data_IF_769411957118
#
_entry.id   IF_769411957118
#
_cell.length_a   1.000
_cell.length_b   1.000
_cell.length_c   1.000
_cell.angle_alpha   90.00
_cell.angle_beta   90.00
_cell.angle_gamma   90.00
#
_symmetry.space_group_name_H-M   'P 1'
#
loop_
_entity.id
_entity.type
_entity.pdbx_description
1 polymer ?
#
# COMPACT_ATOMS: atom_id res chain seq x y z
N UNK A 1 17.54 -18.81 -1.08
CA UNK A 1 17.18 -19.73 -1.99
C UNK A 1 16.31 -20.44 -0.50
N UNK A 2 15.09 -19.90 -0.09
CA UNK A 2 14.53 -20.48 0.95
C UNK A 2 14.06 -21.45 1.10
N UNK A 3 14.29 -22.06 2.31
CA UNK A 3 14.04 -23.92 2.70
C UNK A 3 12.20 -23.92 2.29
N UNK A 4 12.29 -25.53 2.53
CA UNK A 4 11.07 -25.90 2.40
C UNK A 4 10.06 -25.53 3.41
N UNK A 5 10.54 -25.56 4.73
CA UNK A 5 9.80 -25.27 5.78
C UNK A 5 9.89 -23.87 6.14
N UNK A 6 10.72 -22.80 5.64
CA UNK A 6 10.89 -21.08 5.87
C UNK A 6 9.81 -21.29 4.68
N UNK A 7 9.21 -21.35 3.27
CA UNK A 7 8.34 -21.03 2.61
C UNK A 7 6.94 -21.92 3.54
N UNK A 8 6.80 -22.69 3.99
CA UNK A 8 5.75 -23.37 4.73
C UNK A 8 5.18 -22.43 6.00
N UNK A 9 6.25 -22.15 6.75
CA UNK A 9 5.89 -21.21 7.91
C UNK A 9 5.49 -19.42 7.20
N UNK A 10 6.38 -19.12 6.03
CA UNK A 10 5.29 -17.71 5.68
C UNK A 10 4.04 -18.44 4.71
N UNK A 11 3.83 -19.42 3.90
CA UNK A 11 2.81 -20.16 4.01
C UNK A 11 1.54 -19.89 4.90
N UNK A 12 1.83 -20.40 6.00
CA UNK A 12 0.89 -20.58 6.91
C UNK A 12 0.74 -18.69 7.98
N UNK A 13 1.93 -18.18 8.30
CA UNK A 13 1.18 -17.24 8.43
C UNK A 13 0.76 -15.76 7.69
N UNK A 14 0.96 -16.44 6.33
CA UNK A 14 0.09 -15.90 5.33
C UNK A 14 -1.44 -15.96 5.50
N UNK A 15 -1.70 -17.69 5.41
CA UNK A 15 -3.01 -17.99 5.88
C UNK A 15 -3.49 -17.39 7.03
N UNK A 16 -2.90 -17.12 7.92
CA UNK A 16 -3.76 -16.59 9.31
C UNK A 16 -3.81 -15.18 8.63
N UNK A 17 -3.18 -14.62 8.57
CA UNK A 17 -3.06 -12.86 7.43
C UNK A 17 -4.56 -13.12 6.61
N UNK A 18 -5.51 -14.01 6.23
CA UNK A 18 -6.30 -14.09 5.44
C UNK A 18 -7.19 -14.11 6.28
N UNK A 19 -7.26 -14.74 7.35
CA UNK A 19 -8.42 -15.56 7.84
C UNK A 19 -8.66 -14.23 9.24
N UNK A 20 -8.00 -13.31 9.91
CA UNK A 20 -7.95 -12.18 10.22
C UNK A 20 -9.00 -11.26 9.32
N UNK A 21 -10.25 -10.67 10.28
CA UNK A 21 -10.71 -9.31 9.44
C UNK A 21 -9.30 -8.02 9.75
N UNK A 22 -9.09 -7.75 8.08
CA UNK A 22 -7.99 -6.65 8.39
C UNK A 22 -7.74 -6.23 9.61
N UNK A 23 -7.23 -5.89 10.46
CA UNK A 23 -7.29 -5.34 11.31
C UNK A 23 -5.62 -4.56 11.78
N UNK A 24 -4.86 -3.56 10.78
CA UNK A 24 -4.18 -3.36 10.70
C UNK A 24 -3.58 -2.42 11.82
N UNK A 25 -4.11 -2.41 12.96
CA UNK A 25 -3.51 -1.73 14.01
C UNK A 25 -3.22 -0.68 13.95
N UNK A 26 -2.05 -0.72 14.69
CA UNK A 26 -1.52 0.47 14.64
C UNK A 26 -0.47 1.13 13.46
N UNK A 27 -0.28 -0.13 12.23
CA UNK A 27 0.82 0.45 11.46
C UNK A 27 0.12 0.48 10.10
N UNK A 28 -1.08 1.76 10.03
CA UNK A 28 -1.51 2.34 9.15
C UNK A 28 -1.06 3.40 9.52
N UNK A 29 -1.49 3.70 10.75
CA UNK A 29 -1.37 5.42 11.68
C UNK A 29 0.67 5.49 11.81
N UNK A 30 1.37 4.57 11.81
CA UNK A 30 2.94 4.06 11.86
C UNK A 30 3.33 4.86 10.55
N UNK A 31 2.78 4.13 9.41
CA UNK A 31 2.92 4.66 8.27
C UNK A 31 2.47 5.97 7.75
N UNK A 32 1.34 6.32 8.36
CA UNK A 32 0.88 8.18 7.88
C UNK A 32 1.94 8.82 8.25
N UNK A 33 2.54 8.61 9.72
CA UNK A 33 3.49 9.48 10.80
C UNK A 33 4.73 9.42 9.57
N UNK A 34 5.23 8.58 9.30
CA UNK A 34 6.37 8.46 8.61
C UNK A 34 6.46 8.97 7.55
N UNK A 35 5.46 8.60 6.79
CA UNK A 35 5.04 9.51 5.12
C UNK A 35 5.02 11.00 5.58
N UNK A 36 4.49 11.43 6.70
CA UNK A 36 4.13 13.02 6.57
C UNK A 36 5.77 13.77 7.18
N UNK A 37 6.42 12.58 7.92
CA UNK A 37 7.89 13.45 8.76
C UNK A 37 8.48 13.60 7.03
N UNK A 38 8.59 12.50 6.36
CA UNK A 38 9.39 12.43 5.10
C UNK A 38 8.54 13.71 4.15
N UNK A 39 7.73 13.52 3.88
CA UNK A 39 7.00 14.88 3.10
C UNK A 39 6.99 16.36 3.97
N UNK A 40 6.72 16.82 5.02
CA UNK A 40 6.83 17.68 5.36
C UNK A 40 8.31 18.13 5.90
N UNK A 41 8.98 17.79 6.97
CA UNK A 41 10.23 17.78 7.23
C UNK A 41 11.18 16.95 6.48
N UNK A 42 11.21 16.31 5.50
CA UNK A 42 12.29 15.41 4.14
C UNK A 42 12.82 14.43 4.94
N UNK A 43 12.54 13.80 6.54
CA UNK A 43 12.97 12.86 7.20
C UNK A 43 12.83 11.54 6.71
N UNK A 44 13.71 10.61 6.78
CA UNK A 44 13.80 9.37 5.93
C UNK A 44 14.21 8.94 4.91
N UNK A 45 14.12 7.57 4.35
CA UNK A 45 15.09 6.72 3.58
C UNK A 45 13.79 6.99 2.39
N UNK A 46 13.88 6.79 1.15
CA UNK A 46 12.76 6.70 -0.01
C UNK A 46 12.84 5.69 -0.25
N UNK A 47 13.70 4.72 0.01
CA UNK A 47 13.59 3.78 -0.46
C UNK A 47 13.12 2.51 0.50
N UNK A 48 13.19 2.72 1.88
CA UNK A 48 12.80 2.33 3.03
C UNK A 48 11.30 2.59 2.80
N UNK A 49 10.96 3.79 2.90
CA UNK A 49 8.94 4.36 2.68
C UNK A 49 8.39 3.57 1.64
N UNK A 50 9.66 3.61 0.33
CA UNK A 50 8.69 3.07 -0.66
C UNK A 50 8.06 1.17 -0.38
N UNK A 51 9.26 0.71 0.42
CA UNK A 51 9.18 -0.79 0.36
C UNK A 51 7.85 -0.93 1.78
N UNK A 52 8.21 -0.28 2.38
CA UNK A 52 7.08 -0.18 3.39
C UNK A 52 5.51 0.05 3.20
N UNK A 53 5.52 0.88 2.19
CA UNK A 53 4.05 1.33 1.38
C UNK A 53 3.70 0.26 1.10
N UNK A 54 4.48 -0.74 -0.13
CA UNK A 54 4.11 -2.15 -0.59
C UNK A 54 3.77 -2.90 0.24
N UNK A 55 4.15 -3.22 1.48
CA UNK A 55 4.41 -3.86 2.24
C UNK A 55 2.97 -3.79 2.78
N UNK A 56 2.64 -2.83 3.29
CA UNK A 56 1.10 -1.94 3.97
C UNK A 56 0.30 -2.78 2.98
N UNK A 57 0.21 -2.52 1.86
CA UNK A 57 -0.80 -2.80 0.79
C UNK A 57 -0.93 -4.04 0.04
N UNK A 58 0.49 -4.85 0.14
CA UNK A 58 0.30 -6.31 0.48
C UNK A 58 -0.38 -7.03 1.68
N UNK A 59 -0.55 -6.33 2.57
CA UNK A 59 -1.47 -6.91 3.86
C UNK A 59 -2.91 -6.81 3.58
N UNK A 60 -3.21 -6.00 2.59
CA UNK A 60 -4.72 -5.79 2.32
C UNK A 60 -5.06 -6.95 0.87
N UNK A 61 -3.92 -7.23 0.57
CA UNK A 61 -4.12 -8.15 -0.72
C UNK A 61 -4.24 -7.57 -2.54
N UNK A 62 -3.48 -6.12 -2.02
CA UNK A 62 -3.25 -5.14 -3.06
C UNK A 62 -2.21 -5.18 -3.52
N UNK A 63 -2.03 -6.24 -4.90
CA UNK A 63 -0.56 -6.28 -5.26
C UNK A 63 -0.64 -5.15 -6.47
N UNK A 64 0.91 -5.12 -6.26
CA UNK A 64 1.59 -3.69 -7.30
C UNK A 64 2.57 -4.30 -8.59
N UNK A 65 1.59 -3.60 -9.50
CA UNK A 65 2.22 -4.04 -10.93
C UNK A 65 3.45 -3.60 -10.92
N UNK A 66 3.98 -2.46 -10.47
CA UNK A 66 5.28 -1.22 -10.57
C UNK A 66 5.60 -1.22 -9.11
N UNK A 67 6.73 -0.76 -8.90
CA UNK A 67 7.60 -0.13 -7.92
C UNK A 67 6.51 1.17 -7.17
N UNK A 68 6.26 1.11 -6.33
CA UNK A 68 5.56 2.77 -5.43
C UNK A 68 6.08 3.92 -6.29
N UNK A 69 5.66 4.66 -6.60
CA UNK A 69 6.21 6.20 -6.79
C UNK A 69 5.88 7.09 -5.99
N UNK A 70 6.80 7.94 -5.01
CA UNK A 70 6.84 8.61 -4.69
C UNK A 70 7.85 10.01 -5.08
N UNK A 71 6.44 10.60 -5.16
CA UNK A 71 7.09 12.68 -5.83
C UNK A 71 6.17 13.45 -4.93
N UNK A 72 7.08 14.24 -4.53
CA UNK A 72 6.69 15.46 -3.78
C UNK A 72 5.82 15.18 -2.32
N UNK A 73 4.70 15.09 -2.34
CA UNK A 73 3.60 15.28 -1.60
C UNK A 73 2.91 13.97 -1.82
N UNK A 74 2.94 13.30 -2.65
CA UNK A 74 1.97 12.42 -3.19
C UNK A 74 2.81 10.73 -3.81
N UNK A 75 1.92 9.81 -3.21
CA UNK A 75 2.59 8.50 -3.88
C UNK A 75 1.18 7.47 -4.56
N UNK A 76 2.06 6.67 -5.39
CA UNK A 76 1.31 6.05 -6.41
C UNK A 76 1.19 4.88 -6.31
N UNK A 77 0.07 4.30 -6.20
CA UNK A 77 0.40 3.02 -5.88
C UNK A 77 -0.48 2.43 -7.55
N UNK A 78 0.02 1.34 -8.34
CA UNK A 78 -0.44 0.36 -9.14
C UNK A 78 -0.48 -0.31 -8.85
N UNK A 79 -2.16 -0.78 -9.39
CA UNK A 79 -2.74 -1.64 -8.48
C UNK A 79 -2.93 -2.81 -10.00
N UNK A 80 -2.62 -4.09 -9.37
CA UNK A 80 -2.62 -5.22 -10.80
C UNK A 80 -3.91 -5.70 -10.77
N UNK A 81 -5.15 -5.02 -10.60
CA UNK A 81 -6.27 -5.49 -11.22
C UNK A 81 -7.31 -3.90 -11.57
N UNK A 82 -8.40 -4.28 -11.85
CA UNK A 82 -9.31 -3.70 -13.16
C UNK A 82 -10.60 -3.33 -11.99
N UNK A 83 -10.40 -4.17 -10.87
CA UNK A 83 -11.89 -4.13 -9.73
C UNK A 83 -11.46 -3.73 -8.45
N UNK A 84 -11.39 -2.79 -7.49
CA UNK A 84 -11.31 -2.34 -6.73
C UNK A 84 -12.59 -2.79 -5.50
N UNK A 85 -12.13 -3.56 -4.57
CA UNK A 85 -12.67 -3.40 -3.18
C UNK A 85 -13.39 -2.38 -2.47
N UNK A 86 -14.30 -1.10 -2.49
CA UNK A 86 -14.04 -0.33 -1.55
C UNK A 86 -14.21 -0.41 -0.84
N UNK A 87 -14.49 -1.70 -0.13
CA UNK A 87 -14.55 -1.56 1.75
C UNK A 87 -13.13 -2.04 2.19
N UNK A 88 -12.06 -2.30 1.36
CA UNK A 88 -10.59 -2.65 1.28
C UNK A 88 -9.87 -1.27 1.40
N UNK A 89 -10.25 -0.39 0.04
CA UNK A 89 -10.26 0.74 0.46
C UNK A 89 -10.77 1.60 0.80
N UNK A 90 -11.70 1.74 1.66
CA UNK A 90 -11.84 2.44 2.99
C UNK A 90 -10.85 2.40 4.27
N UNK A 91 -10.70 1.36 4.64
CA UNK A 91 -9.95 0.69 5.28
C UNK A 91 -8.88 1.59 5.19
N UNK A 92 -7.98 1.53 4.19
CA UNK A 92 -6.96 2.27 3.86
C UNK A 92 -7.49 3.26 4.07
N UNK A 93 -8.31 4.14 3.80
CA UNK A 93 -8.25 5.97 3.68
C UNK A 93 -8.38 6.06 4.83
N UNK A 94 -9.29 5.06 6.03
CA UNK A 94 -9.37 5.29 7.24
C UNK A 94 -8.28 5.25 8.41
N UNK A 95 -7.00 4.47 7.95
CA UNK A 95 -5.63 4.47 8.36
C UNK A 95 -4.70 5.49 7.53
N UNK A 96 -4.92 6.01 6.75
CA UNK A 96 -4.20 6.87 5.84
C UNK A 96 -4.86 7.98 6.21
N UNK A 97 -5.81 8.79 6.99
CA UNK A 97 -6.36 9.62 7.13
C UNK A 97 -6.52 11.54 6.57
N UNK A 98 -4.75 11.27 6.98
CA UNK A 98 -4.36 12.84 6.07
C UNK A 98 -4.08 12.90 4.71
N UNK A 99 -4.76 11.46 4.28
CA UNK A 99 -4.04 11.62 2.33
C UNK A 99 -5.41 11.91 2.30
N UNK A 100 -5.77 12.53 1.02
CA UNK A 100 -6.51 12.66 0.14
C UNK A 100 -6.21 11.31 -1.26
N UNK A 101 -7.51 10.50 -1.59
CA UNK A 101 -6.99 9.60 -2.08
C UNK A 101 -7.74 9.99 -3.99
N UNK A 102 -6.93 10.05 -4.41
CA UNK A 102 -7.56 9.63 -5.85
C UNK A 102 -7.09 8.59 -7.07
N UNK A 103 -8.74 8.04 -7.56
CA UNK A 103 -8.79 6.64 -8.33
C UNK A 103 -8.83 6.94 -9.94
N UNK A 104 -7.39 6.55 -10.47
CA UNK A 104 -7.21 6.86 -12.09
C UNK A 104 -6.94 5.75 -12.90
N UNK A 105 -8.51 5.89 -13.41
CA UNK A 105 -7.94 4.56 -14.88
C UNK A 105 -7.39 4.66 -16.13
N UNK A 106 -6.43 3.68 -15.64
CA UNK A 106 -5.43 3.70 -16.90
C UNK A 106 -5.45 2.85 -17.82
N UNK A 107 -5.46 3.35 -18.82
CA UNK A 107 -4.94 2.20 -20.19
C UNK A 107 -3.70 1.56 -20.54
N UNK A 108 -3.19 0.46 -20.04
CA UNK A 108 -2.21 0.03 -19.92
C UNK A 108 -1.88 -1.54 -21.04
N UNK A 109 -1.49 -0.89 -22.27
CA UNK A 109 -1.72 -2.47 -23.68
C UNK A 109 -2.84 -2.16 -23.86
N UNK A 110 -3.42 -3.64 -23.57
CA UNK A 110 -4.94 -4.39 -23.82
C UNK A 110 -5.81 -4.49 -22.78
N UNK A 111 -5.07 -4.27 -21.69
CA UNK A 111 -6.11 -3.81 -20.43
C UNK A 111 -6.34 -2.03 -19.54
N UNK A 112 -7.45 -2.30 -19.01
CA UNK A 112 -7.82 -0.87 -18.10
C UNK A 112 -7.38 -1.49 -16.46
N UNK A 113 -6.75 -0.69 -15.77
CA UNK A 113 -5.72 -0.96 -14.61
C UNK A 113 -6.20 0.36 -13.66
N UNK A 114 -5.64 0.40 -12.43
CA UNK A 114 -6.14 1.32 -11.33
C UNK A 114 -5.05 1.80 -10.71
N UNK A 115 -4.64 2.96 -11.05
CA UNK A 115 -3.91 3.68 -10.07
C UNK A 115 -4.45 3.93 -8.85
N UNK A 116 -4.05 4.14 -7.34
CA UNK A 116 -4.19 4.60 -6.44
C UNK A 116 -3.22 6.20 -5.99
N UNK A 117 -3.56 7.01 -6.20
CA UNK A 117 -3.04 8.32 -6.06
C UNK A 117 -3.49 8.90 -4.48
N UNK A 118 -1.93 8.78 -3.58
CA UNK A 118 -2.22 9.43 -2.30
C UNK A 118 -1.49 10.84 -2.26
N UNK A 119 -2.59 11.89 -2.04
CA UNK A 119 -1.82 12.83 -2.02
C UNK A 119 -2.15 13.60 -0.02
N UNK A 120 -0.92 13.88 0.29
CA UNK A 120 -0.54 14.93 1.85
C UNK A 120 -0.84 16.38 1.70
N UNK A 121 -2.34 16.72 2.22
CA UNK A 121 -2.55 18.19 2.09
C UNK A 121 -2.03 18.68 3.53
N UNK A 122 -1.14 19.42 3.56
CA UNK A 122 -0.56 20.07 4.94
C UNK A 122 -1.15 21.75 5.06
#
# INVERSE_FOLDING_TARGET
>A
MYSEDEKKQLMEDLKEMETFKVDTGDEGKILQNDLEEYFINGNGDREDLTFRIELYFYAFKIFCRKPVVIDRNQFTIFFNDSLLDWNLIKLIMDDLSDFELEIEAVKEERDVLINLNFTLHY
#
